data_IF_102088441027
#
_entry.id   IF_102088441027
#
_cell.length_a   1.000
_cell.length_b   1.000
_cell.length_c   1.000
_cell.angle_alpha   90.00
_cell.angle_beta   90.00
_cell.angle_gamma   90.00
#
_symmetry.space_group_name_H-M   'P 1'
#
loop_
_entity.id
_entity.type
_entity.pdbx_description
1 polymer ?
#
# COMPACT_ATOMS: atom_id res chain seq x y z
N UNK A 1 13.08 -9.16 -13.77
CA UNK A 1 11.97 -9.44 -12.70
C UNK A 1 12.69 -9.74 -11.04
N UNK A 2 13.78 -10.86 -11.43
CA UNK A 2 14.44 -11.50 -9.85
C UNK A 2 15.17 -10.94 -9.42
N UNK A 3 15.94 -9.92 -9.58
CA UNK A 3 16.29 -8.64 -8.70
C UNK A 3 15.15 -7.46 -8.03
N UNK A 4 14.24 -7.18 -8.98
CA UNK A 4 13.30 -6.53 -8.43
C UNK A 4 12.53 -6.83 -7.07
N UNK A 5 11.91 -8.10 -7.49
CA UNK A 5 10.92 -8.93 -6.41
C UNK A 5 12.25 -9.75 -5.49
N UNK A 6 13.32 -9.31 -5.57
CA UNK A 6 14.50 -9.83 -4.43
C UNK A 6 14.38 -8.21 -3.52
N UNK A 7 14.62 -7.23 -4.09
CA UNK A 7 14.22 -6.12 -3.88
C UNK A 7 13.12 -6.03 -2.60
N UNK A 8 11.79 -6.13 -3.92
CA UNK A 8 10.59 -6.10 -3.04
C UNK A 8 9.82 -6.86 -1.44
N UNK A 9 10.65 -8.25 -1.78
CA UNK A 9 10.78 -9.02 -0.38
C UNK A 9 11.90 -8.30 0.68
N UNK A 10 12.96 -7.80 0.20
CA UNK A 10 13.62 -6.77 1.27
C UNK A 10 13.35 -5.95 2.40
N UNK A 11 12.41 -4.80 0.89
CA UNK A 11 11.62 -3.93 1.69
C UNK A 11 10.72 -4.58 3.08
N UNK A 12 9.49 -5.45 2.20
CA UNK A 12 8.90 -6.08 3.09
C UNK A 12 9.38 -6.21 4.40
N UNK A 13 10.39 -7.30 4.33
CA UNK A 13 10.41 -7.36 5.85
C UNK A 13 11.22 -6.54 6.48
N UNK A 14 11.98 -5.40 6.00
CA UNK A 14 12.61 -4.39 6.69
C UNK A 14 11.59 -3.88 7.56
N UNK A 15 10.01 -3.82 6.77
CA UNK A 15 9.00 -2.88 7.13
C UNK A 15 8.27 -3.78 8.17
N UNK A 16 8.55 -5.17 7.82
CA UNK A 16 7.58 -5.95 8.96
C UNK A 16 8.19 -6.19 10.32
N UNK A 17 9.78 -6.28 9.89
CA UNK A 17 10.46 -6.09 11.55
C UNK A 17 10.07 -4.65 12.57
N UNK A 18 10.11 -3.88 11.85
CA UNK A 18 9.65 -2.80 12.55
C UNK A 18 8.56 -3.12 13.16
N UNK A 19 7.35 -3.86 12.76
CA UNK A 19 6.17 -3.97 12.84
C UNK A 19 5.54 -5.29 13.15
N UNK A 20 6.37 -5.86 14.22
CA UNK A 20 6.77 -7.57 14.21
C UNK A 20 5.24 -8.07 15.15
N UNK A 21 4.43 -7.27 15.41
CA UNK A 21 2.93 -7.61 15.76
C UNK A 21 2.30 -8.24 14.42
N UNK A 22 2.78 -7.58 13.09
CA UNK A 22 2.10 -8.31 12.25
C UNK A 22 2.21 -9.75 11.44
N UNK A 23 1.19 -10.39 11.28
CA UNK A 23 1.50 -11.79 10.77
C UNK A 23 1.87 -12.07 9.83
N UNK A 24 3.04 -11.88 9.47
CA UNK A 24 3.49 -11.68 7.44
C UNK A 24 2.72 -13.27 6.85
N UNK A 25 2.19 -14.49 7.64
CA UNK A 25 1.64 -15.66 7.10
C UNK A 25 0.66 -15.31 6.31
N UNK A 26 -0.14 -13.97 6.85
CA UNK A 26 -1.39 -13.30 6.14
C UNK A 26 -1.38 -12.64 5.19
N UNK A 27 0.20 -11.96 4.21
CA UNK A 27 0.34 -11.46 3.41
C UNK A 27 0.65 -12.34 2.15
N UNK A 28 0.16 -12.33 1.33
CA UNK A 28 0.54 -12.80 0.05
C UNK A 28 0.97 -11.95 -0.77
N UNK A 29 2.03 -11.92 -1.42
CA UNK A 29 2.56 -10.82 -2.46
C UNK A 29 2.93 -11.53 -3.96
N UNK A 30 1.96 -10.83 -4.60
CA UNK A 30 2.09 -11.34 -6.23
C UNK A 30 2.14 -10.70 -6.72
N UNK A 31 4.01 -10.77 -8.16
CA UNK A 31 4.90 -10.03 -8.89
C UNK A 31 4.28 -10.52 -10.16
N UNK A 32 3.49 -9.52 -11.07
CA UNK A 32 2.76 -9.76 -12.48
C UNK A 32 4.07 -9.25 -13.22
N UNK A 33 3.96 -9.24 -14.39
CA UNK A 33 4.60 -8.32 -15.31
C UNK A 33 3.77 -7.28 -15.84
N UNK A 34 3.79 -6.39 -16.34
CA UNK A 34 3.01 -5.41 -16.62
C UNK A 34 3.58 -4.52 -17.59
N UNK A 35 2.70 -3.80 -18.25
CA UNK A 35 3.20 -2.54 -19.19
C UNK A 35 2.86 -0.93 -18.44
N UNK A 36 3.11 -1.09 -17.42
CA UNK A 36 2.90 0.05 -16.47
C UNK A 36 3.43 -0.27 -14.61
N UNK A 37 3.86 0.51 -14.35
CA UNK A 37 3.66 0.06 -13.16
C UNK A 37 2.57 0.66 -12.21
N UNK A 38 1.67 -0.14 -11.33
CA UNK A 38 1.09 -0.30 -10.69
C UNK A 38 0.80 -1.40 -9.45
N UNK A 39 0.17 -1.19 -8.24
CA UNK A 39 -0.46 -1.56 -7.09
C UNK A 39 -1.35 -2.02 -6.80
N UNK A 40 -1.57 -2.97 -5.83
CA UNK A 40 -3.44 -3.26 -5.82
C UNK A 40 -3.20 -4.23 -4.37
N UNK A 41 -3.65 -3.91 -3.16
CA UNK A 41 -3.87 -4.68 -1.95
C UNK A 41 -5.65 -5.04 -1.67
N UNK A 42 -6.00 -6.26 -1.78
CA UNK A 42 -7.18 -7.17 -1.71
C UNK A 42 -6.80 -7.27 -0.46
N UNK A 43 -8.07 -6.99 0.06
CA UNK A 43 -8.40 -7.31 2.00
C UNK A 43 -9.66 -8.06 2.58
N UNK A 44 -9.24 -9.18 3.13
CA UNK A 44 -10.32 -10.02 3.21
C UNK A 44 -10.49 -9.79 5.15
N UNK A 45 -11.35 -9.88 5.82
CA UNK A 45 -11.88 -10.04 7.36
C UNK A 45 -12.30 -11.61 7.68
N UNK A 46 -11.32 -12.25 8.06
CA UNK A 46 -11.73 -14.01 8.56
C UNK A 46 -11.37 -14.37 9.88
N UNK A 47 -12.10 -14.75 11.17
CA UNK A 47 -11.83 -15.09 11.72
C UNK A 47 -11.15 -14.31 13.06
N UNK A 48 -11.26 -13.21 13.43
CA UNK A 48 -10.71 -12.08 14.07
C UNK A 48 -9.68 -11.47 13.38
N UNK A 49 -9.03 -12.17 12.13
CA UNK A 49 -7.66 -12.00 11.54
C UNK A 49 -8.26 -11.00 10.25
N UNK A 50 -6.89 -9.94 9.50
CA UNK A 50 -6.95 -9.93 8.29
C UNK A 50 -5.86 -10.24 7.15
N UNK A 51 -6.73 -10.80 6.34
CA UNK A 51 -5.23 -11.41 4.85
C UNK A 51 -5.47 -10.65 3.97
N UNK A 52 -4.00 -10.21 3.56
CA UNK A 52 -3.56 -9.34 2.59
C UNK A 52 -3.45 -10.29 1.10
N UNK A 53 -4.17 -9.77 0.05
CA UNK A 53 -3.11 -10.25 -0.98
C UNK A 53 -2.85 -8.75 -1.81
N UNK A 54 -1.63 -8.37 -1.73
CA UNK A 54 -1.02 -7.43 -2.60
C UNK A 54 -0.45 -8.01 -3.97
N UNK A 55 -0.82 -7.05 -5.12
CA UNK A 55 -0.47 -7.11 -6.35
C UNK A 55 0.23 -6.32 -6.59
N UNK A 56 1.39 -6.73 -7.12
CA UNK A 56 2.43 -5.83 -7.76
C UNK A 56 3.02 -5.85 -9.48
N UNK A 57 2.67 -4.79 -10.19
CA UNK A 57 2.55 -4.99 -11.66
C UNK A 57 4.12 -4.47 -12.15
N UNK A 58 5.66 -5.23 -12.52
CA UNK A 58 6.72 -4.58 -12.79
C UNK A 58 6.40 -4.54 -14.65
N UNK A 59 7.00 -4.19 -15.27
CA UNK A 59 8.10 -3.92 -16.39
C UNK A 59 9.33 -4.17 -16.28
N UNK A 60 9.86 -5.48 -15.96
CA UNK A 60 11.09 -5.25 -15.75
C UNK A 60 12.43 -6.87 -16.29
N UNK A 61 13.05 -6.49 -17.17
CA UNK A 61 14.17 -7.19 -17.70
C UNK A 61 15.04 -8.16 -16.28
N UNK A 62 15.36 -9.33 -16.38
CA UNK A 62 15.87 -9.98 -15.09
C UNK A 62 17.13 -9.49 -14.13
N UNK A 63 17.79 -8.82 -14.68
CA UNK A 63 18.50 -7.70 -14.15
C UNK A 63 18.28 -6.32 -13.01
N UNK A 64 16.99 -5.66 -14.00
CA UNK A 64 16.64 -4.70 -13.76
C UNK A 64 16.51 -4.90 -12.34
N UNK A 65 16.84 -3.31 -11.46
CA UNK A 65 16.10 -3.43 -9.67
C UNK A 65 14.74 -2.29 -10.02
N UNK A 66 14.22 -2.08 -8.80
CA UNK A 66 13.23 -0.96 -8.23
C UNK A 66 13.90 0.29 -8.33
N UNK A 67 13.10 1.51 -9.05
CA UNK A 67 13.31 2.17 -9.14
C UNK A 67 12.98 2.78 -8.10
N UNK A 68 13.25 4.19 -7.84
CA UNK A 68 13.36 5.02 -6.14
C UNK A 68 11.11 5.11 -6.11
N UNK A 69 10.88 5.46 -7.70
CA UNK A 69 9.34 5.40 -7.62
C UNK A 69 8.47 4.06 -6.92
N UNK A 70 8.87 3.43 -7.81
CA UNK A 70 8.12 1.84 -7.41
C UNK A 70 8.76 1.30 -6.51
N UNK A 71 9.83 1.67 -5.25
CA UNK A 71 9.63 1.79 -4.11
C UNK A 71 8.69 2.28 -3.40
N UNK A 72 8.80 3.59 -3.58
CA UNK A 72 7.29 4.40 -2.87
C UNK A 72 6.23 3.61 -2.90
N UNK A 73 5.69 3.36 -4.44
CA UNK A 73 4.63 2.80 -4.12
C UNK A 73 4.50 1.67 -3.39
N UNK A 74 5.31 0.78 -3.73
CA UNK A 74 5.24 -0.46 -2.65
C UNK A 74 4.93 0.05 -1.24
N UNK A 75 5.91 0.86 -0.80
CA UNK A 75 5.90 1.43 0.81
C UNK A 75 4.62 1.78 0.89
N UNK A 76 3.58 2.46 0.14
CA UNK A 76 2.33 3.14 -0.42
C UNK A 76 1.54 1.86 0.31
N UNK A 77 1.31 0.80 -0.40
CA UNK A 77 0.34 -0.43 -0.20
C UNK A 77 0.96 -1.12 1.18
N UNK A 78 2.10 -1.22 1.64
CA UNK A 78 2.67 -1.80 2.63
C UNK A 78 1.97 -0.77 4.07
N UNK A 79 2.77 0.53 3.80
CA UNK A 79 1.64 1.70 4.81
C UNK A 79 0.00 1.46 5.23
N UNK A 80 -0.50 1.33 4.34
CA UNK A 80 -2.08 0.77 4.37
C UNK A 80 -2.17 -0.56 5.63
N UNK A 81 -1.55 -1.69 5.23
CA UNK A 81 -1.29 -2.87 5.69
C UNK A 81 -0.90 -2.57 7.27
N UNK A 82 -0.12 -2.08 7.59
CA UNK A 82 0.53 -1.50 8.82
C UNK A 82 -0.51 -0.56 9.40
N UNK A 83 -1.13 0.40 8.88
CA UNK A 83 -2.34 1.22 9.77
C UNK A 83 -3.36 0.48 10.20
N UNK A 84 -3.98 -0.53 9.05
CA UNK A 84 -5.17 -1.66 9.78
C UNK A 84 -4.26 -2.07 10.55
N UNK A 85 -3.26 -3.15 10.70
CA UNK A 85 -3.12 -3.68 11.66
C UNK A 85 -2.66 -2.89 13.35
N UNK A 86 -1.93 -1.74 12.91
CA UNK A 86 -2.41 -1.12 14.40
C UNK A 86 -3.52 -1.16 14.65
N UNK A 87 -4.83 -0.73 13.71
CA UNK A 87 -6.13 -0.03 14.54
C UNK A 87 -6.58 -1.57 15.18
N UNK A 88 -6.28 -2.78 14.19
CA UNK A 88 -6.70 -4.04 14.67
C UNK A 88 -6.38 -3.93 16.40
N UNK A 89 -4.85 -4.21 15.98
CA UNK A 89 -4.65 -4.47 17.61
C UNK A 89 -4.57 -3.23 18.46
N UNK A 90 -5.26 -2.14 18.48
CA UNK A 90 -5.54 -1.24 19.08
C UNK A 90 -7.04 -1.21 19.89
N UNK A 91 -7.94 -1.33 18.77
CA UNK A 91 -9.49 -0.87 18.86
C UNK A 91 -10.04 -2.08 18.62
N UNK A 92 -9.81 -2.68 17.77
CA UNK A 92 -10.16 -4.43 17.88
C UNK A 92 -10.70 -4.93 15.97
N UNK A 93 -11.09 -5.72 15.74
CA UNK A 93 -11.43 -6.18 14.17
C UNK A 93 -12.24 -5.21 13.47
N UNK A 94 -13.20 -5.01 14.42
CA UNK A 94 -14.19 -3.68 14.23
C UNK A 94 -13.97 -2.19 13.73
N UNK A 95 -13.10 -2.34 14.30
CA UNK A 95 -12.78 -1.18 14.50
C UNK A 95 -11.75 -0.51 13.32
N UNK A 96 -10.87 -1.70 12.55
CA UNK A 96 -9.98 -1.70 11.17
C UNK A 96 -10.86 -1.89 10.22
N UNK A 97 -11.92 -2.63 10.07
CA UNK A 97 -13.30 -2.72 9.22
C UNK A 97 -14.15 -1.45 8.84
N UNK A 98 -14.38 -0.59 9.62
CA UNK A 98 -15.29 0.52 9.74
C UNK A 98 -14.16 1.36 9.02
N UNK A 99 -12.56 1.70 9.45
CA UNK A 99 -11.95 2.42 8.80
C UNK A 99 -11.63 2.33 7.59
N UNK A 100 -11.67 1.08 6.95
CA UNK A 100 -11.51 0.54 5.64
C UNK A 100 -13.12 0.70 4.82
N UNK A 101 -13.98 0.34 5.29
CA UNK A 101 -15.07 1.12 4.78
C UNK A 101 -15.59 2.87 4.90
N UNK A 102 -14.88 3.32 5.70
CA UNK A 102 -15.03 5.08 5.74
C UNK A 102 -13.83 5.34 4.26
N UNK A 103 -13.00 4.41 4.20
CA UNK A 103 -11.85 5.27 2.89
C UNK A 103 -12.67 4.44 1.90
N UNK A 104 -13.57 3.44 1.65
CA UNK A 104 -14.42 3.07 0.72
C UNK A 104 -15.17 4.44 0.18
N UNK A 105 -15.96 4.61 1.22
CA UNK A 105 -17.22 5.44 0.56
C UNK A 105 -16.20 6.70 0.01
N UNK A 106 -15.03 7.35 1.33
CA UNK A 106 -14.62 8.67 1.08
C UNK A 106 -14.27 8.73 -0.47
N UNK A 107 -13.78 7.40 -0.78
CA UNK A 107 -13.40 7.36 -2.65
C UNK A 107 -14.40 7.71 -3.48
N UNK A 108 -15.81 6.45 -3.17
CA UNK A 108 -16.87 6.64 -3.79
C UNK A 108 -17.30 7.77 -4.41
N UNK A 109 -17.42 8.97 -2.80
CA UNK A 109 -18.18 10.20 -3.37
C UNK A 109 -17.04 11.33 -3.52
N UNK A 110 -15.65 10.92 -3.60
CA UNK A 110 -14.74 11.21 -4.61
C UNK A 110 -14.81 11.19 -5.91
N UNK A 111 -15.07 10.25 -6.27
CA UNK A 111 -15.11 9.80 -7.62
C UNK A 111 -16.70 10.32 -8.18
N UNK A 112 -17.87 10.49 -7.69
CA UNK A 112 -18.83 10.78 -8.02
C UNK A 112 -18.93 12.38 -7.75
N UNK A 113 -18.43 13.00 -7.26
CA UNK A 113 -17.95 14.47 -7.31
C UNK A 113 -17.31 14.99 -8.56
N UNK A 114 -16.47 14.46 -8.89
CA UNK A 114 -15.50 14.27 -9.78
C UNK A 114 -16.02 14.16 -11.03
N UNK A 115 -16.76 13.19 -11.27
CA UNK A 115 -17.80 12.99 -12.66
C UNK A 115 -19.12 14.07 -12.77
N UNK A 116 -19.57 14.15 -11.36
CA UNK A 116 -20.48 15.18 -11.40
C UNK A 116 -19.95 16.84 -11.87
N UNK A 117 -18.96 16.99 -11.71
CA UNK A 117 -18.12 18.43 -11.94
C UNK A 117 -17.00 18.76 -12.85
N UNK A 118 -16.90 17.15 -13.26
CA UNK A 118 -15.77 17.47 -14.30
C UNK A 118 -14.38 17.87 -14.22
N UNK A 119 -14.07 17.15 -13.00
CA UNK A 119 -12.53 17.68 -12.58
C UNK A 119 -11.85 16.69 -13.74
N UNK A 120 -10.31 17.92 -13.96
CA UNK A 120 -9.54 17.23 -14.29
C UNK A 120 -8.51 16.43 -13.24
N UNK A 121 -7.84 15.32 -13.69
CA UNK A 121 -7.08 14.23 -13.41
C UNK A 121 -6.03 14.79 -12.43
N UNK A 122 -5.42 16.32 -12.24
CA UNK A 122 -4.71 16.81 -11.36
C UNK A 122 -5.25 17.39 -10.21
N UNK A 123 -7.19 17.40 -10.19
CA UNK A 123 -7.51 17.83 -9.33
C UNK A 123 -8.17 16.65 -8.67
N UNK A 124 -8.71 15.56 -9.65
CA UNK A 124 -8.93 14.75 -8.59
C UNK A 124 -7.74 13.75 -8.15
N UNK A 125 -6.31 13.69 -8.16
CA UNK A 125 -5.15 13.50 -7.67
C UNK A 125 -4.85 14.44 -5.95
N UNK A 126 -5.48 15.53 -5.93
CA UNK A 126 -4.87 16.77 -5.23
C UNK A 126 -6.13 16.19 -3.45
N UNK A 127 -7.16 16.09 -4.26
CA UNK A 127 -8.52 15.98 -3.64
C UNK A 127 -8.34 14.39 -2.84
N UNK A 128 -7.98 13.06 -3.69
CA UNK A 128 -7.44 12.06 -3.33
C UNK A 128 -6.56 11.76 -2.10
N UNK A 129 -5.18 12.74 -2.40
CA UNK A 129 -3.98 12.93 -1.29
C UNK A 129 -4.82 13.53 0.12
N UNK A 130 -6.13 14.30 0.10
CA UNK A 130 -7.14 14.68 1.20
C UNK A 130 -8.04 13.95 2.07
N UNK A 131 -8.15 12.73 1.26
CA UNK A 131 -8.77 11.52 2.31
C UNK A 131 -7.94 11.55 3.17
N UNK A 132 -8.85 11.24 4.56
CA UNK A 132 -7.85 10.84 5.96
C UNK A 132 -7.09 9.62 6.01
N UNK A 133 -7.57 8.78 5.69
CA UNK A 133 -6.31 7.72 5.30
C UNK A 133 -5.45 7.43 4.33
N UNK A 134 -5.36 8.38 2.94
CA UNK A 134 -4.60 8.96 2.47
C UNK A 134 -3.06 9.41 3.21
N UNK A 135 -3.88 10.52 3.81
CA UNK A 135 -2.81 11.04 4.81
C UNK A 135 -1.95 10.97 5.47
N UNK A 136 -2.97 9.63 6.56
CA UNK A 136 -1.88 9.13 7.43
C UNK A 136 -0.95 7.87 6.06
N UNK A 137 -1.28 7.30 5.27
CA UNK A 137 -0.76 6.16 4.66
C UNK A 137 1.13 7.03 3.75
N UNK A 138 -0.20 8.04 3.37
CA UNK A 138 1.19 8.93 2.64
C UNK A 138 2.77 9.50 4.02
N UNK A 139 2.10 9.93 4.83
CA UNK A 139 2.96 10.22 5.76
C UNK A 139 3.61 9.30 6.48
N UNK A 140 3.20 8.05 6.78
CA UNK A 140 3.81 6.54 6.82
C UNK A 140 5.09 6.54 5.73
N UNK A 141 4.32 6.21 4.65
CA UNK A 141 5.14 6.27 3.22
C UNK A 141 6.60 7.00 3.28
N UNK A 142 6.51 8.05 3.54
CA UNK A 142 7.32 8.82 3.34
C UNK A 142 8.71 8.55 4.50
N UNK A 143 8.08 8.41 5.71
CA UNK A 143 8.83 7.70 6.63
C UNK A 143 9.27 6.62 6.43
N UNK A 144 8.58 5.69 5.75
CA UNK A 144 9.81 4.42 6.07
C UNK A 144 10.48 4.45 4.31
N UNK A 145 10.49 5.45 3.52
CA UNK A 145 10.73 6.03 2.61
C UNK A 145 12.63 6.23 2.40
N UNK A 146 12.39 6.84 3.11
CA UNK A 146 13.35 7.67 3.99
C UNK A 146 14.36 6.98 4.78
N UNK A 147 13.67 5.90 5.49
CA UNK A 147 14.34 5.25 5.92
C UNK A 147 15.13 3.76 5.11
N UNK A 148 14.21 3.30 4.46
CA UNK A 148 14.53 2.01 3.59
C UNK A 148 14.91 2.13 1.98
N UNK A 149 15.07 3.26 1.58
CA UNK A 149 15.12 3.25 -0.03
C UNK A 149 16.91 2.92 -0.34
N UNK A 150 17.48 3.72 1.11
CA UNK A 150 18.99 3.42 0.75
C UNK A 150 19.36 1.94 0.70
N UNK A 151 18.56 1.09 1.49
CA UNK A 151 19.09 0.01 1.80
C UNK A 151 18.61 -1.22 0.81
N UNK A 152 17.19 -0.62 0.11
CA UNK A 152 17.06 -1.36 -0.83
C UNK A 152 17.72 -1.26 -2.32
N UNK A 153 18.41 -0.18 -2.72
CA UNK A 153 18.87 0.78 -3.37
C UNK A 153 20.59 -0.04 -3.37
N UNK A 154 20.94 -1.39 -2.85
CA UNK A 154 22.48 -1.38 -2.83
C UNK A 154 22.18 -3.38 -2.88
#
# INVERSE_FOLDING_TARGET
>A
MEKAIKQLHMLMNNVLADFSNINKRRIGVWVKEGDYLNSKVEITFEDNCIDYEMYIYLHKEEQEILTPHEMYIFLHEMSHIVILEKIKNEQGIKAAEMYLNEYKDDIKNLEKKAKKENWSDTKIQKEYENIKCEKQTDSLTKTLFERYVRIASV
#
